data_IF_570786071117
#
_entry.id   IF_570786071117
#
_cell.length_a   1.000
_cell.length_b   1.000
_cell.length_c   1.000
_cell.angle_alpha   90.00
_cell.angle_beta   90.00
_cell.angle_gamma   90.00
#
_symmetry.space_group_name_H-M   'P 1'
#
loop_
_entity.id
_entity.type
_entity.pdbx_description
1 polymer ?
#
# COMPACT_ATOMS: atom_id res chain seq x y z
N UNK A 1 -0.38 14.14 2.80
CA UNK A 1 -2.28 13.65 3.70
C UNK A 1 -2.14 15.05 3.39
N UNK A 2 -3.73 15.13 4.10
CA UNK A 2 -4.51 16.23 4.42
C UNK A 2 -5.16 16.48 5.90
N UNK A 3 -4.72 18.14 6.39
CA UNK A 3 -5.32 18.09 7.50
C UNK A 3 -6.60 19.48 7.42
N UNK A 4 -7.05 19.73 8.32
CA UNK A 4 -7.87 20.77 8.31
C UNK A 4 -9.60 20.60 8.03
N UNK A 5 -10.44 21.58 8.20
CA UNK A 5 -11.68 21.16 8.03
C UNK A 5 -12.06 21.08 6.75
N UNK A 6 -13.18 20.18 6.16
CA UNK A 6 -13.91 20.22 4.71
C UNK A 6 -13.67 21.78 3.96
N UNK A 7 -13.45 21.69 2.76
CA UNK A 7 -13.18 22.82 2.19
C UNK A 7 -12.05 23.97 1.89
N UNK A 8 -11.24 23.67 2.98
CA UNK A 8 -9.70 24.48 3.71
C UNK A 8 -8.58 23.14 4.48
N UNK A 9 -8.73 22.47 3.41
CA UNK A 9 -7.68 21.88 3.52
C UNK A 9 -6.52 21.76 3.25
N UNK A 10 -5.07 21.91 3.92
CA UNK A 10 -3.63 21.91 4.18
C UNK A 10 -3.26 20.99 3.38
N UNK A 11 -2.25 20.66 2.40
CA UNK A 11 -1.76 19.65 1.79
C UNK A 11 -0.45 19.20 2.47
N UNK A 12 -0.08 18.32 2.80
CA UNK A 12 1.45 17.76 3.65
C UNK A 12 2.22 16.75 2.41
N UNK A 13 3.65 17.17 2.06
CA UNK A 13 4.03 16.23 1.75
C UNK A 13 5.14 14.99 2.83
N UNK A 14 4.65 13.82 2.48
CA UNK A 14 5.79 13.07 3.41
C UNK A 14 6.84 12.29 2.54
N UNK A 15 7.95 12.03 2.91
CA UNK A 15 9.17 11.79 2.47
C UNK A 15 10.05 11.06 3.33
N UNK A 16 11.16 10.02 2.72
CA UNK A 16 12.31 9.55 3.90
C UNK A 16 12.99 10.61 3.72
N UNK A 17 12.90 11.83 3.25
CA UNK A 17 14.30 13.04 3.83
C UNK A 17 15.63 12.46 2.77
N UNK A 18 14.87 11.57 1.73
CA UNK A 18 16.19 11.44 0.37
C UNK A 18 16.30 10.04 -0.14
N UNK A 19 15.07 9.11 0.89
CA UNK A 19 15.20 7.95 0.09
C UNK A 19 13.83 7.29 0.10
N UNK A 20 14.09 6.36 -1.26
CA UNK A 20 12.13 6.01 -1.11
C UNK A 20 11.57 4.94 -0.40
N UNK A 21 10.28 5.28 -0.04
CA UNK A 21 9.33 4.99 0.27
C UNK A 21 8.34 3.69 -0.20
N UNK A 22 8.82 2.10 -0.18
CA UNK A 22 8.67 1.10 -0.42
C UNK A 22 6.80 1.04 -0.19
N UNK A 23 5.64 1.06 -0.21
CA UNK A 23 4.61 0.85 0.22
C UNK A 23 4.13 -0.61 0.08
N UNK A 24 3.94 -1.81 0.47
CA UNK A 24 3.14 -2.52 0.73
C UNK A 24 1.78 -2.83 -0.04
N UNK A 25 2.05 -3.28 -0.97
CA UNK A 25 0.66 -3.65 -2.22
C UNK A 25 0.15 -4.94 -2.54
N UNK A 26 -1.11 -5.27 -3.31
CA UNK A 26 -1.66 -6.18 -3.94
C UNK A 26 -1.68 -5.95 -5.61
N UNK A 27 -1.76 -6.72 -6.20
CA UNK A 27 -1.95 -6.31 -7.51
C UNK A 27 -3.11 -7.42 -7.94
N UNK A 28 -3.41 -7.24 -9.18
CA UNK A 28 -4.61 -8.29 -9.70
C UNK A 28 -4.71 -8.28 -11.21
N UNK A 29 -4.51 -8.75 -11.60
CA UNK A 29 -5.32 -9.03 -13.41
C UNK A 29 -6.57 -9.46 -13.38
N UNK A 30 -7.28 -8.44 -14.38
CA UNK A 30 -9.05 -8.91 -14.69
C UNK A 30 -9.22 -9.06 -15.59
N UNK A 31 -9.88 -10.19 -16.35
CA UNK A 31 -9.86 -9.89 -17.94
C UNK A 31 -11.17 -9.31 -17.71
N UNK A 32 -11.58 -8.30 -18.70
CA UNK A 32 -12.24 -7.05 -19.25
C UNK A 32 -12.96 -7.92 -20.74
N UNK A 33 -14.14 -7.28 -21.12
CA UNK A 33 -14.66 -7.94 -22.39
C UNK A 33 -15.66 -9.11 -22.28
N UNK A 34 -16.41 -9.70 -23.15
CA UNK A 34 -17.20 -10.59 -23.20
C UNK A 34 -16.87 -11.90 -23.73
N UNK A 35 -16.25 -11.67 -25.06
CA UNK A 35 -15.78 -13.06 -25.77
C UNK A 35 -13.75 -13.06 -25.49
N UNK A 36 -13.79 -14.55 -25.84
CA UNK A 36 -12.47 -15.43 -25.35
C UNK A 36 -11.87 -14.51 -27.10
N UNK A 37 -12.43 -14.41 -27.98
CA UNK A 37 -12.04 -13.64 -29.12
C UNK A 37 -11.81 -12.25 -29.15
N UNK A 38 -10.47 -12.03 -28.88
CA UNK A 38 -10.33 -10.04 -28.00
C UNK A 38 -10.36 -10.23 -26.55
N UNK A 39 -10.02 -10.71 -25.68
CA UNK A 39 -9.71 -10.72 -24.19
C UNK A 39 -8.79 -9.79 -24.03
N UNK A 40 -9.44 -8.46 -23.28
CA UNK A 40 -8.80 -7.51 -23.00
C UNK A 40 -8.05 -7.65 -21.32
N UNK A 41 -7.03 -7.12 -20.83
CA UNK A 41 -6.70 -7.58 -19.89
C UNK A 41 -6.06 -5.85 -18.93
N UNK A 42 -6.82 -5.83 -17.74
CA UNK A 42 -6.71 -5.08 -17.09
C UNK A 42 -5.68 -5.26 -15.40
N UNK A 43 -4.74 -4.55 -14.89
CA UNK A 43 -4.19 -4.50 -13.97
C UNK A 43 -4.25 -3.54 -13.56
N UNK A 44 -4.97 -3.94 -11.81
CA UNK A 44 -4.83 -3.05 -10.97
C UNK A 44 -4.16 -3.47 -9.74
N UNK A 45 -3.99 -2.46 -8.80
CA UNK A 45 -3.01 -2.39 -7.29
C UNK A 45 -4.00 -1.76 -6.51
N UNK A 46 -3.85 -2.05 -4.88
CA UNK A 46 -3.83 -1.76 -3.87
C UNK A 46 -2.72 -1.70 -3.08
N UNK A 47 -2.27 0.02 -2.28
CA UNK A 47 -2.16 -0.30 -1.35
C UNK A 47 -2.27 -0.35 0.12
N UNK A 48 -1.71 -1.62 0.88
CA UNK A 48 -2.14 -2.13 2.16
C UNK A 48 -1.82 -0.75 2.88
N UNK A 49 -2.80 -0.54 3.61
CA UNK A 49 -2.93 0.69 5.01
C UNK A 49 -2.80 0.18 6.41
N UNK A 50 -2.43 0.54 7.53
CA UNK A 50 -2.34 0.23 8.55
C UNK A 50 -2.83 1.94 9.50
N UNK A 51 -3.17 1.58 10.70
CA UNK A 51 -3.11 2.45 11.71
C UNK A 51 -1.86 3.74 11.34
N UNK A 52 -2.15 4.71 11.43
CA UNK A 52 -1.11 5.55 11.41
C UNK A 52 -0.53 5.76 12.75
N UNK A 53 0.86 5.63 12.65
CA UNK A 53 1.47 6.29 14.13
C UNK A 53 2.87 7.49 13.78
N UNK A 54 3.30 7.43 14.98
CA UNK A 54 4.12 8.91 14.58
C UNK A 54 3.50 10.30 14.47
N UNK A 55 4.20 10.92 13.98
CA UNK A 55 3.84 12.32 13.08
C UNK A 55 3.15 11.39 11.67
N UNK A 56 2.94 10.56 11.44
CA UNK A 56 1.42 10.30 10.40
C UNK A 56 0.48 10.12 11.33
N UNK A 57 0.51 9.84 12.20
CA UNK A 57 -0.77 9.66 13.45
C UNK A 57 -1.53 11.17 13.83
N UNK A 58 -0.48 12.30 14.02
CA UNK A 58 -1.21 13.34 13.66
C UNK A 58 -2.00 14.39 12.98
N UNK A 59 -1.49 13.67 11.55
CA UNK A 59 -2.31 14.07 10.24
C UNK A 59 -3.61 12.98 9.88
N UNK A 60 -3.42 11.84 9.71
CA UNK A 60 -4.45 10.91 9.44
C UNK A 60 -4.38 9.73 10.09
N UNK A 61 -5.46 9.03 10.17
CA UNK A 61 -6.14 7.88 11.03
C UNK A 61 -4.95 6.91 10.63
N UNK A 62 -4.61 6.32 9.43
CA UNK A 62 -4.23 5.25 8.65
C UNK A 62 -2.72 6.56 7.44
N UNK A 63 -1.97 5.21 7.25
CA UNK A 63 -0.60 5.54 6.56
C UNK A 63 -0.19 3.90 6.07
N UNK A 64 0.03 3.99 4.59
CA UNK A 64 0.89 3.29 4.17
C UNK A 64 1.53 2.35 4.81
N UNK A 65 1.35 0.66 4.33
CA UNK A 65 2.65 0.13 5.61
C UNK A 65 4.05 0.32 4.35
N UNK A 66 4.74 0.67 5.21
CA UNK A 66 6.00 0.96 4.52
C UNK A 66 6.44 0.03 4.91
N UNK A 67 7.66 -0.70 3.78
CA UNK A 67 8.60 -1.77 3.86
C UNK A 67 9.66 -1.15 4.11
N UNK A 68 10.60 -1.67 5.07
CA UNK A 68 11.94 -1.20 5.38
C UNK A 68 13.02 -2.24 3.95
N UNK A 69 13.93 -2.36 3.49
CA UNK A 69 14.75 -2.39 2.79
C UNK A 69 15.23 -3.91 3.14
N UNK A 70 15.02 -4.50 3.91
CA UNK A 70 15.85 -5.78 4.76
C UNK A 70 14.35 -6.83 4.53
N UNK A 71 13.44 -6.35 4.45
CA UNK A 71 12.17 -7.20 4.64
C UNK A 71 11.40 -7.24 2.99
N UNK A 72 11.58 -5.93 2.60
CA UNK A 72 11.16 -5.95 0.86
C UNK A 72 11.31 -7.10 0.02
N UNK A 73 12.22 -8.28 0.05
CA UNK A 73 12.81 -9.43 -0.38
C UNK A 73 11.61 -10.52 -0.30
N UNK A 74 11.48 -10.61 1.12
CA UNK A 74 10.59 -11.58 1.97
C UNK A 74 8.94 -11.35 1.80
N UNK A 75 8.82 -10.06 1.60
CA UNK A 75 7.69 -9.39 1.35
C UNK A 75 7.17 -10.30 -0.64
N UNK A 76 8.22 -9.96 -1.26
CA UNK A 76 7.69 -10.77 -2.14
C UNK A 76 7.95 -12.41 -2.73
N UNK A 77 8.20 -12.63 -1.75
CA UNK A 77 8.84 -14.34 -1.75
C UNK A 77 7.47 -15.22 -2.19
N UNK A 78 7.52 -16.14 -3.15
CA UNK A 78 5.87 -16.55 -3.74
C UNK A 78 5.61 -17.56 -2.65
N UNK A 79 5.75 -17.80 -1.85
CA UNK A 79 5.65 -19.03 -0.72
C UNK A 79 4.95 -18.55 -0.03
N UNK A 80 3.59 -20.25 0.34
CA UNK A 80 3.21 -19.95 1.01
C UNK A 80 3.11 -19.41 2.39
N UNK A 81 2.72 -18.96 2.98
CA UNK A 81 2.51 -18.47 4.24
C UNK A 81 2.17 -19.75 5.29
N UNK A 82 2.49 -20.21 6.31
CA UNK A 82 2.50 -21.34 7.17
C UNK A 82 1.90 -20.76 7.67
N UNK A 83 0.72 -20.68 8.69
CA UNK A 83 0.42 -20.50 9.94
C UNK A 83 1.10 -20.91 10.92
N UNK A 84 2.50 -20.07 11.71
CA UNK A 84 3.03 -19.95 12.56
C UNK A 84 1.99 -19.00 13.69
N UNK A 85 1.08 -19.99 14.36
CA UNK A 85 0.76 -19.00 15.46
C UNK A 85 1.55 -18.39 16.74
N UNK A 86 1.78 -17.14 16.13
CA UNK A 86 2.51 -16.03 16.84
C UNK A 86 3.27 -14.92 15.99
N UNK A 87 2.41 -14.25 15.31
CA UNK A 87 2.62 -12.84 14.75
C UNK A 87 1.46 -11.80 14.98
N UNK A 88 1.02 -11.45 15.76
CA UNK A 88 0.86 -9.96 15.71
C UNK A 88 0.56 -9.95 17.86
#
# INVERSE_FOLDING_TARGET
MWTGPPKDKTPHYVSAGGDLLSAAGLYAFRKIGESDAGAEWETSCVIITRTAVDEAGEVHDRMPVFLTPDVSADWLTPEKLTDTAGAL
#
